data_IF_915150409505
#
_entry.id   IF_915150409505
#
_cell.length_a   1.000
_cell.length_b   1.000
_cell.length_c   1.000
_cell.angle_alpha   90.00
_cell.angle_beta   90.00
_cell.angle_gamma   90.00
#
_symmetry.space_group_name_H-M   'P 1'
#
loop_
_entity.id
_entity.type
_entity.pdbx_description
1 polymer ?
#
# COMPACT_ATOMS: atom_id res chain seq x y z
N UNK A 1 -17.21 0.54 -3.17
CA UNK A 1 -17.05 1.41 -2.05
C UNK A 1 -17.79 2.96 -2.72
N UNK A 2 -17.31 3.41 -3.85
CA UNK A 2 -17.67 4.60 -4.14
C UNK A 2 -18.71 5.26 -4.15
N UNK A 3 -19.50 3.79 -5.25
CA UNK A 3 -21.01 4.01 -5.58
C UNK A 3 -21.90 4.36 -4.18
N UNK A 4 -21.35 3.56 -2.72
CA UNK A 4 -22.03 4.28 -1.68
C UNK A 4 -21.87 5.16 -0.76
N UNK A 5 -20.67 5.84 -1.30
CA UNK A 5 -20.54 7.14 -0.64
C UNK A 5 -20.96 8.40 -1.70
N UNK A 6 -21.35 8.42 -2.84
CA UNK A 6 -21.64 9.02 -3.54
C UNK A 6 -23.09 8.61 -3.31
N UNK A 7 -23.75 8.01 -3.11
CA UNK A 7 -25.30 7.98 -2.66
C UNK A 7 -25.45 8.53 -1.52
N UNK A 8 -24.55 8.68 -0.17
CA UNK A 8 -24.17 9.16 0.63
C UNK A 8 -24.46 10.44 0.75
N UNK A 9 -23.60 10.74 0.04
CA UNK A 9 -23.16 12.53 -0.02
C UNK A 9 -24.51 12.93 -0.27
N UNK A 10 -24.88 12.50 -1.73
CA UNK A 10 -26.02 13.19 -3.17
C UNK A 10 -27.25 13.09 -1.64
N UNK A 11 -27.41 12.00 -0.83
CA UNK A 11 -28.41 12.42 0.23
C UNK A 11 -28.42 13.82 0.93
N UNK A 12 -27.39 13.73 1.53
CA UNK A 12 -27.36 15.45 2.27
C UNK A 12 -27.37 16.90 1.42
N UNK A 13 -26.85 16.56 0.46
CA UNK A 13 -26.33 17.52 -0.68
C UNK A 13 -27.49 17.16 -1.93
N UNK A 14 -28.94 17.52 -1.99
CA UNK A 14 -29.67 17.04 -3.22
C UNK A 14 -28.93 18.37 -4.06
N UNK A 15 -28.83 19.00 -4.31
CA UNK A 15 -28.42 19.51 -5.25
C UNK A 15 -26.68 19.62 -6.10
N UNK A 16 -26.28 18.86 -5.69
CA UNK A 16 -24.93 18.21 -6.11
C UNK A 16 -25.38 16.90 -6.69
N UNK A 17 -24.54 16.57 -7.82
CA UNK A 17 -24.70 15.18 -8.36
C UNK A 17 -23.46 14.71 -9.12
N UNK A 18 -22.52 13.80 -8.33
CA UNK A 18 -21.47 12.65 -8.44
C UNK A 18 -21.71 11.78 -9.52
N UNK A 19 -20.46 12.15 -10.92
CA UNK A 19 -20.27 11.66 -12.06
C UNK A 19 -19.35 10.55 -11.63
N UNK A 20 -19.14 9.13 -11.95
CA UNK A 20 -17.67 8.41 -11.55
C UNK A 20 -17.53 8.50 -13.15
N UNK A 21 -16.26 8.63 -13.35
CA UNK A 21 -15.23 8.38 -14.36
C UNK A 21 -13.95 7.18 -13.85
N UNK A 22 -14.45 5.84 -14.64
CA UNK A 22 -13.84 4.68 -14.53
C UNK A 22 -12.67 5.10 -15.16
N UNK A 23 -11.31 4.80 -14.83
CA UNK A 23 -10.16 4.17 -15.16
C UNK A 23 -9.40 2.99 -14.63
N UNK A 24 -9.09 1.96 -15.65
CA UNK A 24 -8.07 1.24 -15.48
C UNK A 24 -6.91 1.54 -14.22
N UNK A 25 -6.43 1.06 -13.48
CA UNK A 25 -4.85 0.74 -12.40
C UNK A 25 -3.94 -0.02 -13.34
N UNK A 26 -4.55 -1.20 -13.95
CA UNK A 26 -3.45 -2.03 -14.22
C UNK A 26 -2.73 -1.38 -15.60
N UNK A 27 -1.11 -1.51 -15.44
CA UNK A 27 -0.40 -0.83 -16.74
C UNK A 27 -0.44 0.80 -16.39
N UNK A 28 -0.73 1.60 -14.97
CA UNK A 28 -0.25 3.08 -15.26
C UNK A 28 -1.16 4.09 -15.77
N UNK A 29 -2.30 2.83 -16.63
CA UNK A 29 -3.63 3.93 -17.28
C UNK A 29 -3.63 5.04 -17.08
N UNK A 30 -4.17 4.67 -15.70
CA UNK A 30 -5.13 6.04 -14.88
C UNK A 30 -4.28 6.93 -14.57
N UNK A 31 -2.84 7.00 -14.23
CA UNK A 31 -2.09 7.91 -14.45
C UNK A 31 -1.63 8.67 -15.65
N UNK A 32 -1.40 7.90 -16.66
CA UNK A 32 -1.15 8.56 -18.01
C UNK A 32 -2.80 9.10 -18.47
N UNK A 33 -3.87 8.90 -17.98
CA UNK A 33 -5.12 9.68 -18.63
C UNK A 33 -5.27 10.79 -17.67
N UNK A 34 -4.84 10.59 -16.45
CA UNK A 34 -5.30 12.00 -15.72
C UNK A 34 -4.38 13.00 -16.04
N UNK A 35 -3.21 12.87 -16.04
CA UNK A 35 -2.15 13.75 -17.00
C UNK A 35 -2.22 14.50 -18.24
N UNK A 36 -2.80 13.53 -19.09
CA UNK A 36 -3.58 13.61 -20.64
C UNK A 36 -5.01 15.08 -19.77
N UNK A 37 -5.61 14.42 -19.22
CA UNK A 37 -6.68 15.46 -18.81
C UNK A 37 -6.69 16.27 -18.38
N UNK A 38 -5.70 16.33 -17.72
CA UNK A 38 -4.97 17.85 -16.60
C UNK A 38 -4.94 18.98 -17.94
N UNK A 39 -3.25 18.24 -18.66
CA UNK A 39 -2.84 19.05 -19.24
C UNK A 39 -3.92 19.44 -20.58
N UNK A 40 -5.00 18.93 -21.06
CA UNK A 40 -6.14 19.29 -21.15
C UNK A 40 -7.29 20.40 -21.05
N UNK A 41 -7.18 20.28 -19.73
CA UNK A 41 -8.25 21.28 -18.69
C UNK A 41 -9.38 20.43 -18.74
N UNK A 42 -9.45 19.17 -18.80
CA UNK A 42 -10.62 18.08 -18.60
C UNK A 42 -10.76 17.29 -17.34
N UNK A 43 -9.58 17.38 -16.55
CA UNK A 43 -9.38 16.45 -15.43
C UNK A 43 -11.01 16.65 -14.46
N UNK A 44 -11.29 15.03 -13.63
CA UNK A 44 -12.17 14.85 -12.95
C UNK A 44 -12.04 16.33 -12.19
N UNK A 45 -12.79 16.78 -11.66
CA UNK A 45 -12.99 17.57 -10.14
C UNK A 45 -12.21 17.44 -9.04
N UNK A 46 -12.00 15.91 -8.39
CA UNK A 46 -12.09 15.08 -7.29
C UNK A 46 -11.31 14.11 -8.09
N UNK A 47 -9.94 13.51 -7.56
CA UNK A 47 -9.42 12.63 -8.11
C UNK A 47 -8.57 11.55 -7.01
N UNK A 48 -8.27 10.40 -7.52
CA UNK A 48 -7.52 9.72 -6.02
C UNK A 48 -5.96 10.00 -6.68
N UNK A 49 -4.93 10.67 -5.84
CA UNK A 49 -3.88 10.88 -6.07
C UNK A 49 -2.97 10.00 -4.73
N UNK A 50 -1.55 9.07 -5.66
CA UNK A 50 -0.98 8.53 -4.61
C UNK A 50 0.33 9.59 -4.78
N UNK A 51 1.22 9.42 -3.39
CA UNK A 51 2.56 10.27 -3.05
C UNK A 51 3.39 10.31 -4.03
N UNK A 52 3.38 9.47 -4.98
CA UNK A 52 4.89 9.02 -6.24
C UNK A 52 4.44 10.25 -6.92
N UNK A 53 3.19 10.73 -7.26
CA UNK A 53 2.49 11.56 -8.28
C UNK A 53 2.58 13.18 -7.82
N UNK A 54 2.85 13.54 -6.48
CA UNK A 54 2.64 14.56 -5.78
C UNK A 54 3.17 15.98 -6.31
N UNK A 55 4.78 15.46 -6.25
CA UNK A 55 5.66 16.46 -6.76
C UNK A 55 5.30 16.69 -7.74
N UNK A 56 5.59 16.35 -9.04
CA UNK A 56 5.54 16.11 -10.23
C UNK A 56 3.52 16.96 -10.41
N UNK A 57 2.41 16.49 -9.46
CA UNK A 57 1.20 17.25 -9.93
C UNK A 57 1.61 18.46 -9.13
N UNK A 58 2.41 18.75 -8.29
CA UNK A 58 1.98 20.32 -7.52
C UNK A 58 2.79 20.84 -8.49
N UNK A 59 4.22 20.45 -8.66
CA UNK A 59 4.73 21.52 -9.46
C UNK A 59 3.94 21.65 -10.88
N UNK A 60 3.51 20.97 -11.66
CA UNK A 60 2.90 21.37 -12.75
C UNK A 60 1.50 21.74 -12.57
N UNK A 61 1.13 22.35 -11.19
CA UNK A 61 -0.01 23.33 -11.20
C UNK A 61 -1.55 22.66 -11.29
N UNK A 62 -1.46 21.24 -10.92
CA UNK A 62 -2.56 20.68 -11.07
C UNK A 62 -4.04 20.24 -10.00
N UNK A 63 -2.82 20.40 -8.75
CA UNK A 63 -3.13 20.39 -6.87
C UNK A 63 -4.44 21.73 -6.90
N UNK A 64 -4.96 21.41 -6.06
CA UNK A 64 -5.82 22.68 -5.84
C UNK A 64 -5.23 23.18 -3.95
N UNK A 65 -5.23 23.69 -3.68
CA UNK A 65 -4.44 23.75 -2.09
C UNK A 65 -5.65 23.73 -1.27
N UNK A 66 -5.70 22.75 -0.27
CA UNK A 66 -6.90 22.24 0.43
C UNK A 66 -6.42 22.13 1.76
N UNK A 67 -5.47 23.18 2.40
CA UNK A 67 -4.97 23.43 3.52
C UNK A 67 -6.42 24.22 4.76
N UNK A 68 -6.78 25.43 4.06
CA UNK A 68 -7.70 25.74 4.78
C UNK A 68 -8.93 25.07 4.74
N UNK A 69 -9.63 24.61 4.06
CA UNK A 69 -10.49 23.51 4.07
C UNK A 69 -10.03 22.38 5.26
N UNK A 70 -9.06 21.63 4.98
CA UNK A 70 -8.69 20.98 6.45
C UNK A 70 -8.37 21.32 7.44
N UNK A 71 -7.87 22.45 7.75
CA UNK A 71 -7.73 23.22 9.06
C UNK A 71 -9.06 23.18 9.48
N UNK A 72 -10.26 23.48 9.11
CA UNK A 72 -11.32 23.84 9.43
C UNK A 72 -12.39 22.72 9.94
N UNK A 73 -11.57 21.52 9.39
CA UNK A 73 -12.57 19.69 9.49
C UNK A 73 -11.94 19.74 10.72
N UNK A 74 -12.28 18.12 10.98
CA UNK A 74 -11.67 17.16 12.10
C UNK A 74 -10.56 16.09 11.48
N UNK A 75 -10.22 16.43 10.15
CA UNK A 75 -9.38 15.41 9.50
C UNK A 75 -8.03 15.95 10.41
N UNK A 76 -7.41 16.64 11.13
CA UNK A 76 -5.88 16.73 11.62
C UNK A 76 -6.00 16.34 12.92
N UNK A 77 -7.76 15.99 13.70
CA UNK A 77 -7.75 15.14 14.79
C UNK A 77 -8.10 13.93 14.75
N UNK A 78 -8.25 13.35 13.66
CA UNK A 78 -8.49 11.92 13.64
C UNK A 78 -7.92 10.94 12.39
N UNK A 79 -6.46 11.65 11.81
CA UNK A 79 -5.89 10.89 10.87
C UNK A 79 -4.55 11.23 11.63
N UNK A 80 -3.84 10.11 11.37
CA UNK A 80 -2.18 9.70 11.74
C UNK A 80 -1.85 11.28 11.30
N UNK A 81 -0.55 12.06 12.05
CA UNK A 81 0.45 13.09 11.27
C UNK A 81 0.68 12.43 9.75
N UNK A 82 1.45 11.33 9.59
CA UNK A 82 2.14 10.82 8.87
C UNK A 82 1.65 11.05 7.54
N UNK A 83 0.25 10.71 7.85
CA UNK A 83 -0.82 10.63 6.31
C UNK A 83 -0.92 11.74 6.19
N UNK A 84 -1.50 12.74 7.09
CA UNK A 84 -1.48 13.78 6.77
C UNK A 84 -0.53 14.89 6.00
N UNK A 85 1.08 14.88 6.60
CA UNK A 85 2.00 14.91 6.22
C UNK A 85 2.75 14.31 4.77
N UNK A 86 1.80 13.11 3.99
CA UNK A 86 2.28 12.62 3.07
C UNK A 86 1.95 13.52 2.17
N UNK A 87 1.03 14.31 1.96
CA UNK A 87 0.31 15.13 1.09
C UNK A 87 0.69 16.35 1.45
N UNK A 88 1.26 16.94 2.53
CA UNK A 88 2.25 18.74 2.60
C UNK A 88 3.48 18.84 1.77
N UNK A 89 3.29 20.09 0.86
CA UNK A 89 4.48 20.37 0.35
C UNK A 89 4.55 21.91 0.48
N UNK A 90 5.39 22.78 0.39
CA UNK A 90 6.01 24.22 0.79
C UNK A 90 4.41 24.49 1.62
N UNK A 91 4.31 23.62 2.94
CA UNK A 91 3.15 23.89 3.88
C UNK A 91 2.00 24.27 3.41
N UNK A 92 1.80 23.42 2.36
CA UNK A 92 0.31 23.53 1.70
C UNK A 92 -0.03 21.94 1.54
N UNK A 93 -1.62 21.70 2.02
CA UNK A 93 -1.52 20.46 1.98
C UNK A 93 -2.65 20.09 0.62
N UNK A 94 -2.72 19.19 -0.07
CA UNK A 94 -3.18 19.02 -1.50
C UNK A 94 -3.65 17.81 -1.68
N UNK A 95 -4.08 17.41 -0.41
CA UNK A 95 -5.51 16.24 -0.60
C UNK A 95 -5.24 15.50 0.83
N UNK A 96 -6.80 14.92 0.67
CA UNK A 96 -7.07 14.39 2.09
C UNK A 96 -6.54 13.15 2.04
N UNK A 97 -6.47 12.45 3.05
CA UNK A 97 -5.95 10.86 3.04
C UNK A 97 -7.25 9.94 3.00
N UNK A 98 -7.44 9.32 2.03
CA UNK A 98 -8.22 8.19 1.73
C UNK A 98 -8.57 6.93 2.53
N UNK A 99 -6.78 6.62 2.72
CA UNK A 99 -6.73 5.08 2.92
C UNK A 99 -5.14 4.65 3.10
N UNK A 100 -4.80 3.83 3.79
CA UNK A 100 -3.05 3.45 3.56
C UNK A 100 -3.39 1.96 3.25
N UNK A 101 -2.31 1.46 3.16
CA UNK A 101 -1.60 0.48 3.38
C UNK A 101 -0.38 0.27 4.26
N UNK A 102 0.09 -0.82 4.57
CA UNK A 102 1.22 -1.54 5.46
C UNK A 102 1.01 -2.79 4.68
N UNK A 103 2.45 -3.61 5.18
CA UNK A 103 2.58 -5.31 4.87
C UNK A 103 2.48 -5.84 5.50
N UNK A 104 2.02 -7.68 4.96
CA UNK A 104 1.59 -8.43 6.14
C UNK A 104 2.44 -9.95 5.60
N UNK A 105 2.94 -10.97 6.34
CA UNK A 105 3.09 -11.88 5.68
C UNK A 105 1.73 -13.03 5.65
N UNK A 106 1.69 -13.31 4.47
CA UNK A 106 0.54 -14.28 4.02
C UNK A 106 1.18 -15.85 4.49
N UNK A 107 0.33 -16.71 4.67
CA UNK A 107 0.67 -17.87 4.34
C UNK A 107 -0.12 -19.02 4.60
N UNK A 108 -0.16 -19.82 3.09
CA UNK A 108 -1.03 -21.23 3.08
C UNK A 108 -1.05 -22.24 3.91
N UNK A 109 -2.18 -22.45 4.74
CA UNK A 109 -2.21 -23.56 5.79
C UNK A 109 -2.29 -24.90 5.34
N UNK A 110 -2.79 -24.67 3.78
CA UNK A 110 -2.85 -26.22 2.87
C UNK A 110 -1.35 -26.52 2.98
N UNK A 111 -0.92 -26.15 2.81
CA UNK A 111 0.83 -26.31 1.96
C UNK A 111 1.86 -26.50 3.14
N UNK A 112 1.06 -25.68 4.30
CA UNK A 112 1.97 -25.97 5.89
C UNK A 112 1.54 -27.10 6.91
N UNK A 113 0.30 -27.60 6.47
CA UNK A 113 -0.32 -28.80 7.02
C UNK A 113 0.21 -30.08 6.01
N UNK A 114 0.15 -29.79 4.77
CA UNK A 114 1.42 -30.66 4.08
C UNK A 114 2.55 -31.26 4.28
N UNK A 115 3.06 -30.37 4.59
CA UNK A 115 4.78 -30.10 5.10
C UNK A 115 5.05 -31.13 6.41
N UNK A 116 3.57 -30.29 7.13
CA UNK A 116 4.13 -31.00 8.77
C UNK A 116 4.78 -29.78 9.16
N UNK A 117 4.60 -28.42 9.17
CA UNK A 117 5.34 -27.73 9.46
C UNK A 117 4.61 -26.48 9.87
N UNK A 118 5.05 -25.90 11.67
CA UNK A 118 3.98 -25.13 11.98
C UNK A 118 3.90 -23.74 11.49
N UNK A 119 2.72 -23.21 11.87
CA UNK A 119 2.43 -21.89 11.10
C UNK A 119 3.40 -20.92 11.45
N UNK A 120 3.92 -19.48 10.41
CA UNK A 120 4.19 -18.18 11.35
C UNK A 120 3.46 -17.79 12.47
N UNK A 121 4.48 -16.83 12.72
CA UNK A 121 3.66 -16.38 13.76
C UNK A 121 3.71 -15.11 13.65
N UNK A 122 3.51 -13.37 14.31
CA UNK A 122 3.52 -12.60 14.72
C UNK A 122 4.71 -11.63 15.68
N UNK A 123 5.38 -12.52 16.13
CA UNK A 123 6.72 -12.41 17.01
C UNK A 123 7.90 -12.80 15.91
N UNK A 124 7.62 -13.54 14.78
CA UNK A 124 9.13 -13.57 14.08
C UNK A 124 10.01 -13.05 13.93
N UNK A 125 11.17 -13.29 13.53
CA UNK A 125 12.37 -12.58 13.08
C UNK A 125 12.53 -12.51 11.95
N UNK A 126 13.75 -12.05 11.18
CA UNK A 126 14.32 -12.63 9.77
C UNK A 126 14.75 -13.39 9.65
N UNK A 127 15.06 -14.36 11.02
CA UNK A 127 15.84 -15.64 10.92
C UNK A 127 15.48 -16.57 11.16
N UNK A 128 13.64 -16.34 12.03
CA UNK A 128 13.00 -17.30 11.86
C UNK A 128 12.41 -17.55 10.69
N UNK A 129 12.25 -16.62 9.89
CA UNK A 129 11.59 -16.68 8.14
C UNK A 129 12.54 -17.28 7.58
N UNK A 130 13.96 -17.13 7.48
CA UNK A 130 14.53 -17.89 6.55
C UNK A 130 14.93 -19.58 6.66
N UNK A 131 14.69 -19.56 8.37
CA UNK A 131 15.10 -21.19 9.17
C UNK A 131 13.38 -21.49 8.50
N UNK A 132 12.30 -21.00 8.49
CA UNK A 132 10.78 -21.67 7.92
C UNK A 132 10.83 -21.81 7.05
N UNK A 133 11.38 -20.65 5.92
CA UNK A 133 11.13 -20.82 4.24
C UNK A 133 12.64 -22.46 4.21
N UNK A 134 13.32 -22.54 4.77
CA UNK A 134 14.54 -23.43 4.42
C UNK A 134 13.69 -25.06 5.58
N UNK A 135 13.20 -24.75 5.88
CA UNK A 135 12.26 -26.05 6.82
C UNK A 135 11.42 -26.92 5.56
N UNK A 136 10.14 -26.06 5.03
CA UNK A 136 9.76 -26.13 3.85
C UNK A 136 9.89 -26.18 2.69
N UNK A 137 11.30 -26.03 2.47
CA UNK A 137 11.40 -25.87 0.53
C UNK A 137 11.65 -27.53 0.23
N UNK A 138 12.14 -28.73 1.29
CA UNK A 138 12.09 -29.77 1.22
C UNK A 138 11.24 -30.85 1.47
N UNK A 139 9.94 -30.23 1.68
CA UNK A 139 8.71 -30.55 2.42
C UNK A 139 7.52 -30.20 1.49
N UNK A 140 7.74 -29.08 0.39
CA UNK A 140 6.69 -28.97 -0.65
C UNK A 140 6.15 -29.49 -1.65
N UNK A 141 5.44 -29.74 -2.00
CA UNK A 141 4.75 -30.14 -3.75
C UNK A 141 5.81 -29.73 -4.88
N UNK A 142 6.54 -30.49 -5.34
CA UNK A 142 7.14 -30.35 -7.32
C UNK A 142 6.39 -29.15 -7.75
N UNK A 143 6.70 -28.18 -7.67
CA UNK A 143 6.45 -26.64 -8.24
C UNK A 143 6.03 -25.59 -7.20
N UNK A 144 5.78 -25.87 -6.14
CA UNK A 144 5.93 -25.08 -5.41
C UNK A 144 7.05 -24.48 -4.10
N UNK A 145 7.04 -23.56 -3.33
CA UNK A 145 8.23 -22.46 -3.02
C UNK A 145 7.67 -22.45 -1.99
N UNK A 146 8.82 -21.89 -0.95
CA UNK A 146 8.36 -21.52 0.63
C UNK A 146 7.79 -20.13 0.74
N UNK A 147 8.72 -19.59 -0.75
CA UNK A 147 8.33 -17.93 0.14
C UNK A 147 8.96 -17.35 -1.47
N UNK A 148 8.75 -16.12 -2.03
CA UNK A 148 9.00 -15.60 -3.25
C UNK A 148 9.82 -13.93 -2.41
N UNK A 149 10.86 -13.83 -3.40
CA UNK A 149 11.74 -12.49 -3.27
C UNK A 149 11.55 -12.13 -4.60
N UNK A 150 10.69 -11.23 -4.71
CA UNK A 150 10.45 -10.09 -5.92
C UNK A 150 11.15 -9.23 -5.97
N UNK A 151 11.71 -8.71 -7.37
CA UNK A 151 12.29 -6.98 -6.61
C UNK A 151 11.29 -5.88 -6.89
N UNK A 152 10.70 -6.09 -5.59
CA UNK A 152 9.61 -4.63 -5.07
C UNK A 152 10.30 -4.50 -3.88
N UNK A 153 10.16 -2.81 -3.81
CA UNK A 153 10.95 -2.01 -3.02
C UNK A 153 9.96 -1.86 -1.74
N UNK A 154 8.75 -1.74 -2.10
CA UNK A 154 7.52 -1.46 -0.79
C UNK A 154 6.87 -2.43 -0.16
N UNK A 155 7.12 -3.86 -0.64
CA UNK A 155 6.79 -5.04 -0.12
C UNK A 155 7.72 -5.73 0.34
N UNK A 156 8.96 -5.11 -0.58
CA UNK A 156 10.20 -6.66 0.06
C UNK A 156 11.52 -5.98 0.90
N UNK A 157 12.45 -5.20 -0.05
CA UNK A 157 13.24 -4.79 0.90
C UNK A 157 13.93 -3.48 1.48
N UNK A 158 12.63 -2.80 1.14
CA UNK A 158 12.80 -1.36 1.73
C UNK A 158 12.62 -1.81 3.38
N UNK A 159 11.72 -2.26 3.85
CA UNK A 159 11.85 -2.96 4.89
C UNK A 159 12.67 -3.20 5.65
N UNK A 160 13.74 -3.88 4.92
CA UNK A 160 15.41 -4.38 5.50
C UNK A 160 16.38 -3.68 5.55
N UNK A 161 16.09 -2.99 4.61
CA UNK A 161 17.10 -1.68 4.32
C UNK A 161 16.87 -0.30 5.68
N UNK A 162 15.62 -0.44 5.30
CA UNK A 162 15.66 0.72 7.08
C UNK A 162 15.47 0.22 8.29
N UNK A 163 14.97 -0.49 8.46
CA UNK A 163 15.40 -1.72 9.55
C UNK A 163 17.32 -2.30 10.04
N UNK A 164 17.74 -2.06 9.02
CA UNK A 164 19.07 -2.00 9.29
C UNK A 164 19.95 -0.92 9.50
N UNK A 165 19.14 0.42 9.05
CA UNK A 165 19.74 1.71 9.52
C UNK A 165 20.28 1.75 7.82
N UNK A 166 20.05 1.88 7.08
CA UNK A 166 19.95 1.95 5.41
C UNK A 166 19.17 3.14 5.35
N UNK A 167 19.01 3.71 3.74
CA UNK A 167 18.42 4.43 3.45
C UNK A 167 17.98 4.90 1.89
N UNK A 168 16.79 5.27 0.95
CA UNK A 168 16.05 4.67 0.24
C UNK A 168 17.18 6.24 -0.66
N UNK A 169 16.04 7.27 0.40
CA UNK A 169 16.33 8.68 -0.37
C UNK A 169 17.25 9.21 0.66
N UNK A 170 18.07 10.63 0.59
CA UNK A 170 18.53 11.28 1.45
C UNK A 170 17.36 12.52 2.08
N UNK A 171 17.04 13.12 2.86
CA UNK A 171 16.20 14.23 3.14
C UNK A 171 15.69 14.91 2.02
N UNK A 172 17.15 15.48 1.00
CA UNK A 172 16.51 16.75 0.07
C UNK A 172 16.18 15.55 -0.82
N UNK A 173 16.10 14.64 -1.05
CA UNK A 173 15.72 13.61 -1.99
C UNK A 173 16.12 13.72 -3.70
N UNK A 174 17.56 14.19 -3.43
CA UNK A 174 18.99 14.60 -4.55
C UNK A 174 19.90 13.25 -4.63
N UNK A 175 20.08 12.39 -3.71
CA UNK A 175 20.54 11.51 -3.90
C UNK A 175 19.79 10.03 -2.89
N UNK A 176 20.76 9.12 -3.44
CA UNK A 176 20.13 7.53 -3.48
C UNK A 176 21.21 6.95 -2.24
N UNK A 177 21.07 5.83 -1.53
CA UNK A 177 21.57 5.30 -0.99
C UNK A 177 21.77 3.99 -0.95
N UNK A 178 21.98 3.65 -2.18
CA UNK A 178 22.53 2.37 -3.16
C UNK A 178 24.21 2.09 -3.07
N UNK A 179 24.63 2.56 -2.61
CA UNK A 179 25.88 2.67 -2.08
C UNK A 179 26.37 2.67 -1.01
N UNK A 180 25.46 2.69 0.10
CA UNK A 180 25.61 2.78 1.50
C UNK A 180 25.64 1.58 1.85
N UNK A 181 26.36 0.92 2.62
CA UNK A 181 27.01 -0.37 3.22
C UNK A 181 25.89 -0.89 3.67
N UNK A 182 25.01 -0.42 4.47
CA UNK A 182 23.90 -0.78 5.46
C UNK A 182 22.36 -0.92 4.32
N UNK A 183 22.33 -0.24 3.31
CA UNK A 183 21.42 -0.38 2.26
C UNK A 183 21.95 -1.57 1.95
N UNK A 184 23.01 -1.99 1.19
CA UNK A 184 23.07 -3.23 0.58
C UNK A 184 23.49 -4.61 1.31
N UNK A 185 23.85 -4.43 2.82
CA UNK A 185 23.60 -5.11 3.48
C UNK A 185 21.55 -5.83 3.51
N UNK A 186 20.80 -4.98 3.99
CA UNK A 186 19.75 -4.92 4.19
C UNK A 186 18.77 -5.36 2.93
N UNK A 187 19.31 -5.56 1.62
CA UNK A 187 19.47 -5.93 0.26
C UNK A 187 19.84 -7.09 0.24
N UNK A 188 21.28 -7.66 0.70
CA UNK A 188 21.91 -8.92 0.33
C UNK A 188 21.02 -10.18 0.87
N UNK A 189 20.55 -9.94 2.44
CA UNK A 189 19.54 -11.10 2.68
C UNK A 189 18.46 -11.61 1.78
N UNK A 190 18.36 -10.80 1.04
CA UNK A 190 17.27 -11.52 -0.08
C UNK A 190 17.89 -12.26 -1.33
N UNK A 191 18.43 -11.48 -1.93
CA UNK A 191 19.77 -12.17 -2.83
C UNK A 191 20.02 -13.28 -1.93
N UNK A 192 20.24 -13.86 -0.66
CA UNK A 192 20.70 -15.09 0.15
C UNK A 192 19.65 -16.15 -0.02
N UNK A 193 18.43 -15.31 0.05
CA UNK A 193 17.05 -16.40 -0.06
C UNK A 193 17.49 -16.86 -0.95
N UNK A 194 17.16 -16.30 -2.56
CA UNK A 194 17.17 -16.23 -3.69
C UNK A 194 18.19 -17.55 -4.06
N UNK A 195 19.69 -17.29 -3.27
CA UNK A 195 20.98 -18.17 -3.73
C UNK A 195 20.58 -19.45 -3.19
N UNK A 196 19.68 -19.42 -1.89
CA UNK A 196 19.82 -20.80 -1.16
C UNK A 196 18.45 -21.37 -1.90
N UNK A 197 17.87 -20.57 -2.31
CA UNK A 197 16.74 -21.56 -3.66
C UNK A 197 15.36 -21.41 -2.76
N UNK A 198 15.48 -20.66 -1.93
CA UNK A 198 14.10 -20.75 -1.10
C UNK A 198 12.77 -19.95 -1.98
N UNK A 199 13.12 -19.14 -2.84
CA UNK A 199 12.17 -18.26 -3.64
C UNK A 199 12.23 -18.69 -5.44
N UNK A 200 11.48 -18.96 -5.73
CA UNK A 200 11.45 -18.64 -7.21
C UNK A 200 12.56 -17.98 -8.31
N UNK A 201 12.92 -18.00 -9.16
CA UNK A 201 13.77 -17.54 -9.82
C UNK A 201 13.82 -16.02 -10.23
N UNK A 202 14.50 -15.22 -10.49
CA UNK A 202 13.75 -13.91 -11.07
C UNK A 202 13.14 -14.05 -12.54
N UNK A 203 13.33 -14.85 -13.63
CA UNK A 203 13.05 -14.74 -14.51
C UNK A 203 11.76 -16.05 -14.57
N UNK A 204 11.45 -16.74 -13.48
CA UNK A 204 10.20 -17.42 -12.85
C UNK A 204 9.38 -16.22 -12.26
N UNK A 205 9.54 -15.26 -11.60
CA UNK A 205 8.68 -14.22 -11.02
C UNK A 205 8.53 -13.09 -11.94
N UNK A 206 9.24 -12.90 -13.08
CA UNK A 206 9.26 -11.93 -14.35
C UNK A 206 7.81 -12.29 -14.92
N UNK A 207 7.89 -14.16 -15.39
CA UNK A 207 6.74 -14.69 -15.97
C UNK A 207 5.00 -14.65 -14.99
N UNK A 208 5.47 -14.93 -14.16
CA UNK A 208 4.38 -14.85 -12.98
C UNK A 208 4.81 -14.12 -11.81
N UNK A 209 3.87 -13.47 -11.34
CA UNK A 209 4.14 -12.31 -9.86
C UNK A 209 4.03 -13.33 -8.61
N UNK A 210 4.74 -13.09 -7.58
CA UNK A 210 4.27 -13.59 -6.81
C UNK A 210 3.36 -13.80 -6.09
N UNK A 211 2.58 -12.69 -6.12
CA UNK A 211 0.80 -12.92 -5.94
C UNK A 211 -0.07 -13.69 -6.69
N UNK A 212 0.12 -13.66 -8.08
CA UNK A 212 -0.45 -14.54 -9.01
C UNK A 212 -0.25 -16.14 -8.48
N UNK A 213 1.65 -16.38 -8.20
CA UNK A 213 1.40 -17.62 -7.28
C UNK A 213 1.03 -18.12 -6.30
N UNK A 214 1.31 -17.39 -5.33
CA UNK A 214 0.25 -17.35 -4.21
C UNK A 214 -1.23 -17.74 -4.31
N UNK A 215 -1.82 -16.57 -5.05
CA UNK A 215 -3.36 -16.71 -4.98
C UNK A 215 -3.12 -18.47 -6.13
N UNK A 216 -2.94 -18.74 -6.75
CA UNK A 216 -2.48 -20.16 -7.60
C UNK A 216 -2.22 -21.37 -6.77
N UNK A 217 -2.01 -20.68 -4.90
CA UNK A 217 -1.23 -22.02 -3.90
C UNK A 217 0.07 -22.61 -4.35
N UNK A 218 0.72 -21.94 -4.82
CA UNK A 218 2.15 -22.45 -5.17
C UNK A 218 3.38 -21.87 -4.80
N UNK A 219 2.76 -20.57 -3.36
CA UNK A 219 3.99 -20.41 -2.27
C UNK A 219 3.56 -20.53 -1.27
N UNK A 220 4.28 -21.14 -0.18
CA UNK A 220 3.50 -21.61 1.34
C UNK A 220 3.38 -20.29 2.22
N UNK A 221 4.32 -18.79 1.71
CA UNK A 221 4.23 -17.57 2.37
C UNK A 221 4.63 -16.47 0.65
N UNK A 222 4.00 -15.28 0.93
CA UNK A 222 4.19 -14.45 0.28
C UNK A 222 4.05 -12.64 1.09
N UNK A 223 4.62 -11.81 1.21
CA UNK A 223 4.47 -10.39 1.19
C UNK A 223 3.22 -9.81 0.84
N UNK A 224 2.22 -9.23 1.08
CA UNK A 224 1.29 -8.45 0.63
C UNK A 224 0.78 -7.26 1.09
N UNK A 225 0.77 -6.27 0.11
CA UNK A 225 0.48 -4.98 1.11
C UNK A 225 -1.39 -5.09 1.07
N UNK A 226 -1.94 -4.42 2.18
CA UNK A 226 -3.54 -4.65 2.12
C UNK A 226 -4.32 -4.80 1.43
N UNK A 227 -4.26 -3.77 0.52
CA UNK A 227 -4.77 -3.72 -0.93
C UNK A 227 -5.23 -5.27 -1.79
N UNK A 228 -4.08 -5.79 -1.59
CA UNK A 228 -4.66 -7.79 -1.56
C UNK A 228 -5.32 -8.58 -1.13
N UNK A 229 -6.21 -8.01 0.26
CA UNK A 229 -6.92 -8.64 0.97
C UNK A 229 -8.52 -8.75 0.24
N UNK A 230 -8.94 -8.19 -0.47
CA UNK A 230 -10.15 -8.56 -1.09
C UNK A 230 -10.14 -9.57 -2.40
N UNK A 231 -8.61 -9.21 -3.02
CA UNK A 231 -8.47 -9.77 -3.97
C UNK A 231 -8.34 -11.03 -3.89
N UNK A 232 -7.53 -12.01 -2.31
CA UNK A 232 -6.98 -12.81 -1.85
C UNK A 232 -8.54 -13.62 -1.16
N UNK A 233 -9.63 -12.53 -0.53
CA UNK A 233 -10.72 -12.76 0.15
C UNK A 233 -11.84 -13.37 -1.08
N UNK A 234 -11.87 -13.06 -2.37
CA UNK A 234 -12.67 -13.54 -3.27
C UNK A 234 -12.19 -14.55 -4.07
N UNK A 235 -10.47 -14.74 -4.18
CA UNK A 235 -10.50 -15.96 -4.13
C UNK A 235 -11.13 -17.22 -3.95
N UNK A 236 -11.53 -18.04 -4.50
CA UNK A 236 -12.23 -19.50 -4.03
C UNK A 236 -10.56 -20.76 -4.36
N UNK A 237 -9.79 -20.26 -4.78
CA UNK A 237 -8.99 -21.46 -4.40
C UNK A 237 -7.89 -21.30 -2.96
N UNK A 238 -7.95 -20.25 -2.31
CA UNK A 238 -7.33 -19.76 -1.32
C UNK A 238 -8.06 -19.02 -0.41
N UNK A 239 -9.13 -18.76 -0.57
CA UNK A 239 -9.73 -17.76 0.76
C UNK A 239 -9.80 -18.35 2.39
N UNK A 240 -10.20 -19.65 2.14
CA UNK A 240 -10.39 -20.59 3.38
C UNK A 240 -9.24 -21.00 3.95
N UNK A 241 -7.98 -20.92 2.80
CA UNK A 241 -6.88 -21.52 3.39
C UNK A 241 -5.78 -20.92 3.60
N UNK A 242 -5.75 -19.96 3.72
CA UNK A 242 -4.66 -18.32 4.31
C UNK A 242 -5.12 -17.78 5.27
N UNK A 243 -3.93 -17.40 5.85
CA UNK A 243 -4.05 -16.39 6.52
C UNK A 243 -3.21 -15.74 6.64
N UNK A 244 -2.36 -14.54 7.85
CA UNK A 244 -1.74 -13.55 7.51
C UNK A 244 -1.37 -13.07 9.09
N UNK A 245 0.22 -12.76 9.15
CA UNK A 245 0.78 -12.46 10.51
C UNK A 245 1.58 -11.10 10.20
N UNK A 246 2.29 -10.85 11.44
CA UNK A 246 3.12 -9.29 10.88
C UNK A 246 3.96 -9.78 9.85
N UNK A 247 4.61 -8.12 9.42
CA UNK A 247 6.24 -8.81 9.12
C UNK A 247 7.33 -8.98 10.17
N UNK A 248 8.09 -10.20 9.55
CA UNK A 248 9.10 -10.46 10.70
C UNK A 248 10.19 -9.62 10.79
N UNK A 249 10.66 -8.97 12.31
CA UNK A 249 11.46 -7.95 12.60
C UNK A 249 12.12 -8.33 11.83
N UNK A 250 13.47 -7.28 11.56
CA UNK A 250 14.93 -7.20 10.87
C UNK A 250 16.08 -6.65 11.83
N UNK A 251 17.18 -7.60 12.66
CA UNK A 251 17.62 -6.24 13.47
C UNK A 251 17.19 -6.18 15.13
N UNK A 252 15.76 -6.62 15.45
CA UNK A 252 14.91 -6.34 16.24
C UNK A 252 14.06 -4.66 15.57
N UNK A 253 13.94 -4.93 14.51
CA UNK A 253 12.56 -3.74 14.22
C UNK A 253 11.85 -4.04 13.35
N UNK A 254 10.83 -3.80 13.77
CA UNK A 254 9.64 -3.75 12.26
C UNK A 254 9.53 -2.51 11.78
N UNK A 255 10.52 -2.28 10.77
CA UNK A 255 10.20 -1.02 9.82
C UNK A 255 9.11 -1.90 8.48
N UNK A 256 7.78 -1.19 8.75
CA UNK A 256 6.93 -1.61 7.52
C UNK A 256 7.05 0.07 7.00
N UNK A 257 6.61 -0.50 5.53
CA UNK A 257 6.13 0.65 4.62
C UNK A 257 4.72 1.13 4.73
N UNK A 258 4.51 2.11 5.11
CA UNK A 258 3.10 2.87 4.86
C UNK A 258 3.34 3.73 3.43
N UNK A 259 1.95 3.26 2.62
CA UNK A 259 1.85 4.17 1.46
C UNK A 259 -0.04 4.08 1.77
N UNK A 260 -0.63 4.64 0.47
CA UNK A 260 -1.90 5.12 0.52
C UNK A 260 -2.57 5.96 -1.09
N UNK A 261 -3.69 5.98 -0.94
CA UNK A 261 -4.08 7.28 -1.87
C UNK A 261 -4.84 8.10 -1.09
N UNK A 262 -4.67 9.40 -1.37
CA UNK A 262 -5.46 10.65 -1.53
C UNK A 262 -6.72 11.41 -1.97
N UNK A 263 -7.93 11.74 -2.07
CA UNK A 263 -8.44 12.53 -2.48
C UNK A 263 -7.79 14.02 -2.75
N UNK A 264 -7.73 14.27 -4.01
CA UNK A 264 -7.09 15.62 -4.24
C UNK A 264 -8.21 16.33 -5.22
N UNK A 265 -8.19 17.67 -5.14
CA UNK A 265 -9.20 18.42 -6.12
C UNK A 265 -8.06 18.99 -7.36
N UNK A 266 -8.72 18.78 -8.63
CA UNK A 266 -8.06 19.48 -9.51
C UNK A 266 -8.09 21.24 -9.56
N UNK A 267 -7.07 21.82 -9.42
CA UNK A 267 -7.03 23.46 -9.25
C UNK A 267 -7.59 24.19 -10.25
N UNK A 268 -8.06 23.69 -11.71
CA UNK A 268 -8.62 24.00 -12.34
C UNK A 268 -10.17 23.74 -12.89
N UNK A 269 -10.62 23.24 -12.10
CA UNK A 269 -12.03 22.36 -11.68
C UNK A 269 -13.28 23.71 -11.82
N UNK A 270 -14.06 23.77 -12.68
CA UNK A 270 -15.18 24.99 -12.39
C UNK A 270 -15.65 24.56 -11.05
N UNK A 271 -16.28 23.41 -10.31
CA UNK A 271 -16.83 23.39 -9.28
C UNK A 271 -15.96 23.41 -8.02
N UNK A 272 -14.86 23.97 -8.10
CA UNK A 272 -13.95 23.78 -7.08
C UNK A 272 -14.57 24.23 -5.85
N UNK A 273 -15.22 24.85 -5.06
CA UNK A 273 -16.25 24.85 -3.69
C UNK A 273 -16.77 23.89 -3.47
N UNK A 274 -17.22 22.91 -4.19
CA UNK A 274 -17.94 22.09 -4.48
C UNK A 274 -17.25 20.81 -4.30
N UNK A 275 -16.14 20.43 -4.85
CA UNK A 275 -15.68 19.30 -5.13
C UNK A 275 -13.88 19.64 -3.91
N UNK A 276 -14.15 20.55 -3.36
CA UNK A 276 -13.21 20.64 -1.94
C UNK A 276 -14.29 19.91 -0.54
N UNK A 277 -15.69 20.25 -0.76
CA UNK A 277 -16.78 20.02 0.10
C UNK A 277 -16.56 18.44 0.29
N UNK A 278 -16.84 18.41 -1.11
CA UNK A 278 -16.45 16.44 -1.47
C UNK A 278 -15.80 15.88 -0.99
N UNK A 279 -14.59 16.45 -1.31
CA UNK A 279 -13.42 16.21 -0.63
C UNK A 279 -12.44 15.91 0.79
N UNK A 280 -13.53 17.16 1.42
CA UNK A 280 -13.39 16.95 2.90
C UNK A 280 -14.56 16.07 3.51
N UNK A 281 -15.38 15.78 3.21
CA UNK A 281 -16.72 14.93 3.18
C UNK A 281 -16.13 13.39 3.05
N UNK A 282 -15.58 13.03 2.24
CA UNK A 282 -14.82 11.89 1.95
C UNK A 282 -13.88 11.90 2.82
N UNK A 283 -12.85 12.22 3.37
CA UNK A 283 -12.57 12.57 4.94
C UNK A 283 -13.09 12.18 6.16
N UNK A 284 -14.97 12.67 6.18
CA UNK A 284 -15.44 12.22 7.28
C UNK A 284 -16.07 11.38 8.15
N UNK A 285 -16.77 10.67 9.35
CA UNK A 285 -16.42 9.87 10.15
C UNK A 285 -17.60 9.18 9.32
N UNK A 286 -18.29 9.32 8.57
CA UNK A 286 -19.27 9.15 8.21
C UNK A 286 -18.67 8.13 6.68
N UNK A 287 -18.22 8.76 5.59
CA UNK A 287 -17.97 8.24 4.45
C UNK A 287 -16.49 7.27 4.63
N UNK A 288 -15.59 7.64 5.60
CA UNK A 288 -14.44 6.31 6.33
C UNK A 288 -15.05 5.27 6.68
N UNK A 289 -16.05 5.42 7.47
CA UNK A 289 -16.90 4.43 7.86
C UNK A 289 -17.32 3.32 7.11
N UNK A 290 -18.20 4.26 5.79
CA UNK A 290 -18.78 3.02 4.67
C UNK A 290 -17.61 2.74 3.73
N UNK A 291 -16.64 3.72 3.93
CA UNK A 291 -15.34 3.01 3.19
C UNK A 291 -15.18 1.56 3.77
N UNK A 292 -14.57 1.73 5.07
CA UNK A 292 -13.65 0.36 5.82
C UNK A 292 -15.11 -0.43 5.70
N UNK A 293 -16.04 -0.53 5.80
CA UNK A 293 -17.39 -2.03 5.71
C UNK A 293 -17.37 -2.03 4.47
N UNK A 294 -16.74 -1.48 3.84
CA UNK A 294 -16.56 -2.68 2.67
C UNK A 294 -15.89 -3.81 2.34
N UNK A 295 -14.63 -3.43 3.25
CA UNK A 295 -13.57 -4.36 3.50
C UNK A 295 -12.60 -4.48 2.26
N UNK A 296 -12.21 -2.93 1.42
CA UNK A 296 -11.41 -3.08 1.02
C UNK A 296 -10.37 -2.31 0.75
N UNK A 297 -10.31 -1.31 1.91
CA UNK A 297 -9.34 -0.93 2.10
C UNK A 297 -9.14 -0.10 3.67
N UNK A 298 -8.08 -0.06 4.42
CA UNK A 298 -7.72 0.37 5.29
C UNK A 298 -8.17 1.55 5.64
N UNK A 299 -9.07 2.28 5.92
CA UNK A 299 -9.48 3.36 6.41
C UNK A 299 -7.99 4.43 6.97
N UNK A 300 -8.54 5.67 6.73
CA UNK A 300 -7.14 6.34 6.89
C UNK A 300 -7.27 7.08 7.87
N UNK A 301 -8.90 7.07 8.67
CA UNK A 301 -9.33 7.76 9.72
C UNK A 301 -9.47 6.52 10.88
N UNK A 302 -8.36 7.03 11.89
CA UNK A 302 -8.13 6.19 13.14
C UNK A 302 -8.96 5.22 13.74
N UNK A 303 -10.43 5.97 13.92
CA UNK A 303 -11.23 5.60 14.40
C UNK A 303 -12.43 4.18 12.98
N UNK A 304 -12.24 4.47 12.04
CA UNK A 304 -12.95 4.03 11.48
C UNK A 304 -11.90 2.64 10.58
N UNK A 305 -10.34 2.47 11.11
CA UNK A 305 -10.07 1.41 10.73
C UNK A 305 -10.34 -0.02 10.89
N UNK A 306 -11.10 0.10 12.14
CA UNK A 306 -11.49 -1.42 12.34
C UNK A 306 -12.44 -1.85 11.92
N UNK A 307 -13.49 -1.15 10.73
CA UNK A 307 -14.02 -1.73 10.17
C UNK A 307 -13.39 -2.46 9.15
N UNK A 308 -12.41 -2.72 8.73
CA UNK A 308 -11.73 -3.19 7.62
C UNK A 308 -11.55 -4.83 7.73
N UNK A 309 -11.16 -4.46 9.30
CA UNK A 309 -10.75 -5.91 9.71
C UNK A 309 -11.93 -6.60 10.28
N UNK A 310 -12.97 -6.25 10.75
CA UNK A 310 -14.55 -6.55 11.08
C UNK A 310 -14.92 -7.10 9.43
N UNK A 311 -14.88 -6.52 8.84
CA UNK A 311 -15.77 -7.12 7.35
C UNK A 311 -14.32 -8.38 6.64
N UNK A 312 -13.47 -8.51 6.95
CA UNK A 312 -12.59 -9.52 6.74
C UNK A 312 -12.28 -10.36 7.84
N UNK A 313 -13.03 -10.78 8.90
CA UNK A 313 -13.07 -10.98 10.19
C UNK A 313 -12.18 -12.81 10.27
N UNK A 314 -12.28 -13.25 9.19
CA UNK A 314 -11.58 -14.59 8.83
C UNK A 314 -10.23 -14.39 8.60
N UNK A 315 -9.58 -13.16 8.70
CA UNK A 315 -7.89 -13.35 8.66
C UNK A 315 -7.51 -12.12 9.86
N UNK A 316 -6.04 -12.38 10.17
CA UNK A 316 -5.62 -11.78 11.17
C UNK A 316 -5.31 -10.31 10.80
N UNK A 317 -6.24 -9.59 10.25
CA UNK A 317 -5.67 -7.94 9.86
C UNK A 317 -5.37 -6.85 10.70
N UNK A 318 -5.17 -7.37 11.79
CA UNK A 318 -4.61 -6.70 12.72
C UNK A 318 -2.72 -6.82 12.49
N UNK A 319 -1.96 -7.73 11.49
CA UNK A 319 -0.69 -7.45 11.30
C UNK A 319 -0.71 -6.18 10.03
N UNK A 320 -1.88 -5.38 10.02
CA UNK A 320 -1.68 -4.67 9.47
C UNK A 320 -1.56 -3.16 10.27
N UNK A 321 -2.02 -3.08 10.99
CA UNK A 321 -2.50 -1.69 11.83
C UNK A 321 -1.29 -1.95 13.41
N UNK A 322 -1.37 -3.09 13.75
CA UNK A 322 -0.51 -3.10 15.39
C UNK A 322 0.43 -1.98 14.67
N UNK A 323 0.95 -1.57 14.11
CA UNK A 323 2.67 -0.75 14.22
C UNK A 323 2.50 -0.01 12.83
N UNK A 324 1.41 0.25 12.35
CA UNK A 324 0.56 0.69 11.40
C UNK A 324 1.47 3.13 11.81
N UNK A 325 1.61 2.92 12.78
CA UNK A 325 2.37 4.31 13.45
C UNK A 325 3.63 4.39 13.50
N UNK A 326 4.02 3.29 13.71
CA UNK A 326 5.67 3.63 13.21
C UNK A 326 5.95 3.41 11.99
N UNK A 327 5.86 3.26 11.14
CA UNK A 327 5.78 2.41 9.93
C UNK A 327 6.41 3.84 8.81
N UNK A 328 7.59 3.76 8.15
CA UNK A 328 8.26 4.58 7.52
C UNK A 328 7.06 5.08 6.33
N UNK A 329 7.32 6.60 6.08
CA UNK A 329 6.61 6.67 4.32
C UNK A 329 7.35 6.52 3.54
N UNK A 330 6.61 5.93 2.24
CA UNK A 330 7.41 5.65 1.22
C UNK A 330 8.12 7.00 0.74
N UNK A 331 9.79 6.53 0.44
CA UNK A 331 10.47 7.78 0.16
C UNK A 331 10.07 8.47 -1.29
N UNK A 332 10.04 9.62 -1.60
CA UNK A 332 9.87 9.87 -2.51
C UNK A 332 9.87 11.63 -3.19
N UNK A 333 10.41 11.70 -4.64
CA UNK A 333 11.22 12.32 -5.12
C UNK A 333 10.15 13.44 -6.18
N UNK A 334 10.50 14.52 -6.89
CA UNK A 334 10.10 14.96 -8.07
C UNK A 334 9.88 14.07 -9.36
N UNK A 335 10.76 12.51 -9.33
CA UNK A 335 11.20 11.89 -10.75
C UNK A 335 10.45 10.35 -9.71
N UNK A 336 10.23 10.53 -8.41
CA UNK A 336 9.30 9.36 -8.02
C UNK A 336 9.09 8.03 -8.86
N UNK A 337 8.55 8.36 -9.68
CA UNK A 337 7.77 7.36 -11.01
C UNK A 337 8.96 6.75 -11.36
N UNK A 338 9.52 7.32 -12.03
CA UNK A 338 11.06 6.76 -13.16
C UNK A 338 11.88 6.21 -12.25
N UNK A 339 12.24 6.64 -10.88
CA UNK A 339 12.79 5.59 -9.62
C UNK A 339 12.18 4.56 -9.99
N UNK A 340 10.76 4.34 -9.44
CA UNK A 340 10.52 2.71 -8.90
C UNK A 340 10.37 2.13 -10.38
N UNK A 341 10.46 2.66 -11.21
CA UNK A 341 9.83 2.03 -12.41
C UNK A 341 11.93 1.31 -12.85
N UNK A 342 12.74 2.04 -12.23
CA UNK A 342 14.07 1.57 -11.85
C UNK A 342 14.54 0.73 -11.18
N UNK A 343 14.10 1.21 -10.05
CA UNK A 343 14.02 -0.72 -9.17
C UNK A 343 13.58 -1.65 -9.34
N UNK A 344 12.32 -1.69 -10.55
CA UNK A 344 11.88 -2.86 -10.13
C UNK A 344 12.20 -3.77 -11.42
N UNK A 345 13.12 -3.15 -12.57
CA UNK A 345 13.93 -3.82 -13.38
C UNK A 345 15.55 -4.50 -13.29
#
# INVERSE_FOLDING_TARGET
AMEKLIEAYEKENENVTVKIQLTPYKGGEYWTKLEAAAGGGTAPDVFWLNVLHLDAYQEGGILDDLSSAIADSDINDNFSETLVNNYVRDGKNYAVPKDFDTNALWYNKELFDQAGVEYPTDDMTYDDLVALATELKDKLPEGTYAFACPVDFQTWYYQTVYANGGWILNDDATETGYEDEKTQEGIQCWIDMIDAGLSPSAATLAETSADAMFEGGQLAMNFAGSYMVPEYASNDTIKDKINCVEIPTFNGVEDNCINGLGYAVYEGSKNKEEAEKFAIWLGSAEAQQIQGETGVVISARTDAQKYFAEANSQYNLAAYTNHADEAYPLPVCAQAAELYDKEST
#
